data_IF_491921555000
#
_entry.id   IF_491921555000
#
_cell.length_a   1.000
_cell.length_b   1.000
_cell.length_c   1.000
_cell.angle_alpha   90.00
_cell.angle_beta   90.00
_cell.angle_gamma   90.00
#
_symmetry.space_group_name_H-M   'P 1'
#
loop_
_entity.id
_entity.type
_entity.pdbx_description
1 polymer ?
#
# COMPACT_ATOMS: atom_id res chain seq x y z
N UNK A 1 1.16 -10.30 -10.89
CA UNK A 1 2.23 -11.25 -9.12
C UNK A 1 1.06 -12.17 -8.07
N UNK A 2 1.79 -12.96 -7.72
CA UNK A 2 0.54 -13.66 -6.89
C UNK A 2 0.88 -13.14 -5.28
N UNK A 3 0.05 -12.54 -4.25
CA UNK A 3 0.67 -12.10 -3.47
C UNK A 3 0.08 -13.35 -2.69
N UNK A 4 0.29 -13.77 -1.55
CA UNK A 4 -0.23 -14.84 -0.60
C UNK A 4 -1.19 -13.80 0.81
N UNK A 5 -2.20 -14.30 1.43
CA UNK A 5 -2.68 -13.87 2.63
C UNK A 5 -2.07 -13.73 3.60
N UNK A 6 -0.93 -13.76 4.01
CA UNK A 6 -0.23 -14.02 5.15
C UNK A 6 1.63 -13.45 4.64
N UNK A 7 1.48 -13.11 3.55
CA UNK A 7 2.76 -11.88 3.17
C UNK A 7 2.40 -10.29 3.90
N UNK A 8 3.46 -9.75 4.79
CA UNK A 8 3.30 -8.73 4.81
C UNK A 8 4.33 -7.44 4.00
N UNK A 9 3.73 -6.37 4.27
CA UNK A 9 5.05 -5.50 3.51
C UNK A 9 5.10 -3.91 4.33
N UNK A 10 5.90 -3.56 4.00
CA UNK A 10 6.37 -2.02 4.36
C UNK A 10 6.56 -1.21 3.53
N UNK A 11 6.35 0.21 4.07
CA UNK A 11 7.01 0.98 3.14
C UNK A 11 8.88 1.21 3.36
N UNK A 12 9.00 1.96 2.49
CA UNK A 12 10.74 2.35 2.39
C UNK A 12 10.83 3.61 2.92
N UNK A 13 11.65 3.32 4.18
CA UNK A 13 11.82 4.77 5.00
C UNK A 13 12.04 5.80 4.61
N UNK A 14 12.77 5.92 3.30
CA UNK A 14 13.07 7.03 2.44
C UNK A 14 12.19 7.74 1.46
N UNK A 15 10.94 7.45 2.17
CA UNK A 15 9.38 7.46 1.36
C UNK A 15 8.54 8.92 2.06
N UNK A 16 8.11 10.06 1.27
CA UNK A 16 8.12 10.73 2.00
C UNK A 16 6.31 10.96 1.65
N UNK A 17 5.33 11.72 2.26
CA UNK A 17 4.13 11.54 2.15
C UNK A 17 3.68 13.17 2.11
N UNK A 18 3.18 14.03 0.55
CA UNK A 18 2.63 15.06 1.16
C UNK A 18 1.48 15.03 0.60
N UNK A 19 0.38 16.17 0.93
CA UNK A 19 -0.52 16.76 0.32
C UNK A 19 -0.20 17.93 -0.74
N UNK A 20 -0.31 18.30 -1.84
CA UNK A 20 -0.20 19.14 -2.50
C UNK A 20 -1.57 18.79 -3.50
N UNK A 21 -2.15 19.95 -3.36
CA UNK A 21 -3.57 20.90 -3.23
C UNK A 21 -4.35 19.84 -3.37
N UNK A 22 -5.00 18.98 -3.60
CA UNK A 22 -6.26 18.28 -3.42
C UNK A 22 -5.76 16.57 -3.78
N UNK A 23 -4.65 16.61 -4.05
CA UNK A 23 -4.25 14.79 -3.96
C UNK A 23 -2.79 14.85 -3.10
N UNK A 24 -3.06 13.44 -2.41
CA UNK A 24 -1.83 12.59 -1.71
C UNK A 24 -0.92 11.93 -2.59
N UNK A 25 0.26 12.65 -2.28
CA UNK A 25 1.19 12.28 -3.46
C UNK A 25 2.58 11.01 -2.01
N UNK A 26 2.82 10.33 -2.89
CA UNK A 26 4.15 9.81 -2.35
C UNK A 26 5.45 10.25 -3.03
N UNK A 27 6.75 11.11 -2.21
CA UNK A 27 7.78 11.65 -2.82
C UNK A 27 8.91 10.41 -2.70
N UNK A 28 9.11 9.83 -3.95
CA UNK A 28 10.88 9.09 -3.73
C UNK A 28 11.85 9.89 -3.52
N UNK A 29 12.39 9.97 -2.66
CA UNK A 29 13.98 11.53 -2.25
C UNK A 29 14.85 10.98 -2.81
N UNK A 30 14.89 9.60 -3.30
CA UNK A 30 16.27 9.33 -4.42
C UNK A 30 15.78 9.06 -5.60
N UNK A 31 14.49 8.80 -6.15
CA UNK A 31 14.28 8.42 -7.38
C UNK A 31 13.85 9.54 -8.34
N UNK A 32 13.73 10.58 -7.37
CA UNK A 32 13.05 12.20 -8.48
C UNK A 32 11.48 12.09 -8.88
N UNK A 33 10.92 10.55 -8.07
CA UNK A 33 9.32 10.00 -8.85
C UNK A 33 8.31 11.02 -7.70
N UNK A 34 7.31 11.17 -8.04
CA UNK A 34 6.46 11.28 -7.46
C UNK A 34 5.12 10.51 -7.74
N UNK A 35 4.43 10.09 -6.75
CA UNK A 35 2.96 8.90 -7.49
C UNK A 35 1.71 9.61 -6.45
N UNK A 36 0.83 9.95 -7.13
CA UNK A 36 -0.69 10.11 -6.20
C UNK A 36 -1.20 8.85 -6.34
N UNK A 37 -1.77 9.32 -5.04
CA UNK A 37 -2.82 8.05 -4.61
C UNK A 37 -4.06 8.73 -4.42
N UNK A 38 -4.83 8.01 -4.57
CA UNK A 38 -6.65 8.19 -4.33
C UNK A 38 -6.87 7.50 -2.79
N UNK A 39 -7.88 7.80 -2.70
CA UNK A 39 -8.30 7.82 -1.22
C UNK A 39 -7.89 6.29 -0.45
N UNK A 40 -8.92 5.14 -1.29
CA UNK A 40 -8.44 3.95 -1.07
C UNK A 40 -6.62 3.76 -1.05
N UNK A 41 -5.95 4.04 -1.96
CA UNK A 41 -4.51 4.23 -1.88
C UNK A 41 -4.00 4.74 -0.89
N UNK A 42 -4.37 5.88 -0.25
CA UNK A 42 -3.73 7.05 0.78
C UNK A 42 -4.04 6.09 2.04
N UNK A 43 -5.30 5.43 2.18
CA UNK A 43 -5.59 4.65 3.76
C UNK A 43 -4.82 3.04 3.62
N UNK A 44 -4.62 2.69 2.29
CA UNK A 44 -3.46 1.41 2.42
C UNK A 44 -2.35 1.92 2.92
N UNK A 45 -1.80 2.96 2.54
CA UNK A 45 0.02 3.36 2.56
C UNK A 45 0.03 3.79 3.91
N UNK A 46 -1.28 4.34 4.59
CA UNK A 46 -1.30 4.87 6.05
C UNK A 46 -0.85 3.48 6.94
N UNK A 47 -1.81 2.65 6.31
CA UNK A 47 -1.61 1.15 7.04
C UNK A 47 -0.42 0.55 6.75
N UNK A 48 -0.14 0.40 6.01
CA UNK A 48 1.26 -0.21 5.68
C UNK A 48 2.24 0.41 6.59
N UNK A 49 2.34 1.63 6.45
CA UNK A 49 3.51 2.67 7.12
C UNK A 49 3.39 1.82 8.91
N UNK A 50 2.05 2.39 9.46
CA UNK A 50 1.96 1.70 10.89
C UNK A 50 2.78 0.74 11.43
N UNK A 51 2.41 -0.83 10.94
CA UNK A 51 2.60 -2.00 11.35
C UNK A 51 2.69 -2.95 10.18
N UNK A 52 3.17 -3.29 9.59
CA UNK A 52 3.32 -3.87 8.30
C UNK A 52 2.51 -5.52 8.64
N UNK A 53 0.67 -4.63 7.85
CA UNK A 53 -0.11 -6.00 8.18
C UNK A 53 -0.09 -6.50 6.58
N UNK A 54 -0.74 -7.59 6.68
CA UNK A 54 -0.87 -8.83 6.01
C UNK A 54 -1.66 -8.52 4.72
N UNK A 55 -1.63 -9.00 3.73
CA UNK A 55 -2.70 -8.98 2.95
C UNK A 55 -3.69 -8.96 3.09
N UNK A 56 -4.17 -10.13 4.03
CA UNK A 56 -5.91 -10.31 4.70
C UNK A 56 -6.03 -9.13 5.16
N UNK A 57 -5.62 -8.65 5.76
CA UNK A 57 -5.62 -6.99 7.11
C UNK A 57 -5.63 -6.22 5.91
N UNK A 58 -5.81 -6.12 5.14
CA UNK A 58 -4.99 -5.27 3.76
C UNK A 58 -6.80 -5.06 3.05
N UNK A 59 -7.38 -6.40 2.69
CA UNK A 59 -8.57 -6.60 1.95
C UNK A 59 -9.59 -6.11 3.14
N UNK A 60 -9.66 -6.46 3.89
CA UNK A 60 -10.44 -6.65 5.50
C UNK A 60 -10.82 -5.16 5.60
N UNK A 61 -9.75 -4.53 5.60
CA UNK A 61 -9.90 -3.06 5.48
C UNK A 61 -10.33 -2.17 4.76
N UNK A 62 -10.07 -2.67 3.79
CA UNK A 62 -11.08 -1.94 2.18
C UNK A 62 -12.49 -2.33 2.37
N UNK A 63 -13.27 -3.98 2.67
CA UNK A 63 -14.44 -4.41 2.92
C UNK A 63 -14.80 -3.42 3.98
N UNK A 64 -14.68 -3.27 5.19
CA UNK A 64 -15.20 -2.66 5.96
C UNK A 64 -15.57 -0.98 5.86
N UNK A 65 -14.29 -0.83 4.78
CA UNK A 65 -13.79 0.96 4.97
C UNK A 65 -14.83 1.20 3.64
N UNK A 66 -14.95 1.10 2.73
CA UNK A 66 -16.07 1.18 1.81
C UNK A 66 -16.53 0.02 1.36
N UNK A 67 -17.39 -0.55 1.94
CA UNK A 67 -18.37 -1.59 1.81
C UNK A 67 -18.66 -2.51 0.61
N UNK A 68 -17.43 -2.84 0.24
CA UNK A 68 -17.10 -3.93 -0.84
C UNK A 68 -16.70 -5.19 -1.19
N UNK A 69 -17.42 -6.10 -1.81
CA UNK A 69 -16.81 -7.20 -1.57
C UNK A 69 -15.71 -7.65 -1.66
N UNK A 70 -15.03 -9.14 -1.48
CA UNK A 70 -13.65 -9.50 -0.87
C UNK A 70 -12.90 -9.83 -2.26
N UNK A 71 -13.66 -10.04 -3.61
CA UNK A 71 -12.99 -10.19 -5.07
C UNK A 71 -12.84 -8.88 -5.29
N UNK A 72 -13.21 -7.87 -5.56
CA UNK A 72 -13.23 -6.37 -5.69
C UNK A 72 -11.80 -5.87 -4.69
N UNK A 73 -11.91 -5.73 -3.45
CA UNK A 73 -11.21 -5.55 -2.25
C UNK A 73 -10.02 -6.48 -2.32
N UNK A 74 -9.33 -7.24 -3.24
CA UNK A 74 -8.39 -8.37 -3.50
C UNK A 74 -8.32 -8.24 -4.81
N UNK A 75 -8.87 -7.86 -5.22
CA UNK A 75 -8.47 -7.15 -7.01
C UNK A 75 -7.89 -5.64 -6.80
N UNK A 76 -8.24 -4.47 -6.11
CA UNK A 76 -7.90 -3.55 -5.90
C UNK A 76 -6.37 -3.53 -5.26
N UNK A 77 -6.30 -4.42 -4.20
CA UNK A 77 -5.40 -4.34 -3.43
C UNK A 77 -3.88 -5.08 -4.32
N UNK A 78 -4.11 -6.10 -5.04
CA UNK A 78 -3.12 -6.85 -5.66
C UNK A 78 -2.85 -5.59 -6.83
N UNK A 79 -3.47 -4.73 -7.20
CA UNK A 79 -2.89 -4.16 -8.44
C UNK A 79 -1.86 -3.01 -7.76
N UNK A 80 -2.56 -2.36 -6.82
CA UNK A 80 -1.88 -1.23 -5.88
C UNK A 80 -0.51 -1.59 -4.85
N UNK A 81 -0.55 -2.98 -4.45
CA UNK A 81 0.57 -3.91 -4.07
C UNK A 81 1.76 -3.74 -5.61
N UNK A 82 0.86 -4.44 -6.70
CA UNK A 82 1.95 -4.65 -7.62
C UNK A 82 2.73 -3.11 -8.21
N UNK A 83 1.85 -1.92 -8.03
CA UNK A 83 2.68 -1.06 -8.36
C UNK A 83 3.44 -0.32 -7.47
N UNK A 84 3.07 -0.55 -6.57
CA UNK A 84 4.83 -0.10 -5.57
C UNK A 84 5.05 -0.84 -5.54
N UNK A 85 5.47 -2.19 -5.22
CA UNK A 85 6.55 -2.80 -5.75
C UNK A 85 7.40 -2.90 -6.53
N UNK A 86 6.65 -2.83 -7.88
CA UNK A 86 7.39 -2.21 -9.30
C UNK A 86 7.93 -0.88 -9.34
N UNK A 87 7.39 -0.28 -8.43
CA UNK A 87 7.98 1.40 -8.36
C UNK A 87 9.43 0.77 -7.33
N UNK A 88 9.42 0.09 -6.56
CA UNK A 88 10.29 -0.07 -5.58
C UNK A 88 9.88 0.66 -4.23
N UNK A 89 8.73 1.06 -3.97
CA UNK A 89 8.63 1.72 -2.83
C UNK A 89 7.83 0.67 -1.61
N UNK A 90 8.00 -0.82 -1.87
CA UNK A 90 7.28 -1.91 -0.56
C UNK A 90 8.72 -2.66 -0.55
N UNK A 91 8.87 -2.82 1.00
CA UNK A 91 9.55 -4.43 0.92
C UNK A 91 8.86 -5.10 1.65
N UNK A 92 8.95 -6.39 1.17
CA UNK A 92 8.46 -7.58 1.86
C UNK A 92 9.23 -7.70 3.41
N UNK A 93 8.14 -7.87 4.59
CA UNK A 93 8.28 -7.76 5.77
C UNK A 93 8.54 -9.26 5.79
N UNK A 94 9.75 -9.91 6.22
CA UNK A 94 10.09 -11.03 6.56
C UNK A 94 10.23 -11.12 8.25
N UNK A 95 9.18 -11.72 8.76
CA UNK A 95 9.80 -11.81 9.99
C UNK A 95 10.68 -12.57 10.44
N UNK A 96 12.07 -12.33 10.86
CA UNK A 96 12.98 -13.46 11.44
C UNK A 96 12.92 -12.90 12.94
N UNK A 97 12.25 -14.25 13.22
CA UNK A 97 12.08 -14.34 14.97
C UNK A 97 13.80 -14.24 15.77
#
# INVERSE_FOLDING_TARGET
MTFSDSQRFTARDDLVVEAIDDQIVILDLHGDRCFGLNAQGVLLWQRIRQDAPSVAELIELLEQTYAIDAERARTDLLAFLSALQSAGLLLEHNQTL
#
